data_IF_554364927135
#
_entry.id   IF_554364927135
#
_cell.length_a   1.000
_cell.length_b   1.000
_cell.length_c   1.000
_cell.angle_alpha   90.00
_cell.angle_beta   90.00
_cell.angle_gamma   90.00
#
_symmetry.space_group_name_H-M   'P 1'
#
loop_
_entity.id
_entity.type
_entity.pdbx_description
1 polymer ?
#
# COMPACT_ATOMS: atom_id res chain seq x y z
N UNK A 1 -21.44 19.30 59.82
CA UNK A 1 -21.94 19.21 58.68
C UNK A 1 -22.64 18.43 58.46
N UNK A 2 -24.13 18.16 58.03
CA UNK A 2 -25.21 17.43 58.33
C UNK A 2 -24.78 16.26 57.55
N UNK A 3 -25.29 14.63 57.43
CA UNK A 3 -24.99 13.48 57.40
C UNK A 3 -26.13 13.71 55.58
N UNK A 4 -26.76 14.47 55.73
CA UNK A 4 -27.48 14.79 53.93
C UNK A 4 -26.40 15.21 53.23
N UNK A 5 -25.40 16.03 53.62
CA UNK A 5 -24.54 16.79 53.08
C UNK A 5 -23.29 16.00 52.14
N UNK A 6 -23.02 15.17 52.92
CA UNK A 6 -22.40 14.57 52.93
C UNK A 6 -22.23 12.92 52.14
N UNK A 7 -23.57 12.91 52.15
CA UNK A 7 -24.13 12.05 51.32
C UNK A 7 -24.57 12.48 49.69
N UNK A 8 -25.04 13.96 49.62
CA UNK A 8 -24.76 14.31 48.04
C UNK A 8 -23.58 14.84 47.68
N UNK A 9 -22.59 15.00 48.25
CA UNK A 9 -21.21 15.01 47.96
C UNK A 9 -20.78 13.18 47.57
N UNK A 10 -21.13 12.33 48.51
CA UNK A 10 -20.43 11.41 47.49
C UNK A 10 -21.45 10.81 46.28
N UNK A 11 -22.58 10.99 46.36
CA UNK A 11 -23.47 11.09 45.09
C UNK A 11 -23.01 11.62 43.81
N UNK A 12 -22.53 13.01 44.04
CA UNK A 12 -22.02 13.69 42.74
C UNK A 12 -20.31 13.16 42.51
N UNK A 13 -19.73 12.19 43.11
CA UNK A 13 -18.41 11.93 43.19
C UNK A 13 -18.84 10.77 42.55
N UNK A 14 -19.22 10.17 42.77
CA UNK A 14 -19.76 8.69 42.13
C UNK A 14 -20.46 8.93 40.58
N UNK A 15 -21.12 10.16 40.60
CA UNK A 15 -21.70 10.55 39.18
C UNK A 15 -20.53 11.09 38.32
N UNK A 16 -19.18 11.63 38.82
CA UNK A 16 -18.13 11.89 37.84
C UNK A 16 -17.46 10.78 37.83
N UNK A 17 -17.41 10.32 38.29
CA UNK A 17 -16.13 8.93 37.90
C UNK A 17 -16.68 7.80 37.05
N UNK A 18 -18.03 7.95 36.22
CA UNK A 18 -18.52 7.66 34.73
C UNK A 18 -17.31 7.82 33.57
N UNK A 19 -16.09 7.64 33.80
CA UNK A 19 -15.17 8.03 32.81
C UNK A 19 -15.67 7.32 31.45
N UNK A 20 -15.84 8.08 30.54
CA UNK A 20 -16.17 8.01 29.08
C UNK A 20 -15.43 6.51 28.63
N UNK A 21 -15.79 5.76 28.60
CA UNK A 21 -15.36 4.38 27.68
C UNK A 21 -15.94 4.25 26.70
N UNK A 22 -14.47 5.49 25.84
CA UNK A 22 -14.57 5.45 24.65
C UNK A 22 -14.35 3.93 23.30
N UNK A 23 -15.73 3.24 23.60
CA UNK A 23 -15.59 2.58 22.50
C UNK A 23 -15.49 2.76 21.17
N UNK A 24 -14.13 2.50 20.66
CA UNK A 24 -13.63 2.91 19.46
C UNK A 24 -14.38 1.80 18.66
N UNK A 25 -16.08 1.56 17.97
CA UNK A 25 -16.29 1.50 17.36
C UNK A 25 -15.88 1.19 15.91
N UNK A 26 -14.51 0.03 15.15
CA UNK A 26 -14.45 0.92 13.71
C UNK A 26 -15.18 0.48 13.05
N UNK A 27 -16.05 2.00 12.29
CA UNK A 27 -16.71 1.96 11.82
C UNK A 27 -16.12 1.90 9.77
N UNK A 28 -15.12 1.64 10.06
CA UNK A 28 -14.23 1.29 8.46
C UNK A 28 -14.17 -0.06 7.73
N UNK A 29 -13.63 0.13 6.78
CA UNK A 29 -13.54 -1.26 6.29
C UNK A 29 -12.06 -1.91 7.01
N UNK A 30 -12.48 -2.92 7.61
CA UNK A 30 -10.82 -3.47 8.12
C UNK A 30 -10.19 -3.38 7.35
N UNK A 31 -8.73 -2.60 7.53
CA UNK A 31 -7.61 -2.72 6.57
C UNK A 31 -7.30 -3.64 6.70
N UNK A 32 -7.50 -5.35 6.04
CA UNK A 32 -6.70 -6.52 6.34
C UNK A 32 -7.01 -7.38 5.72
N UNK A 33 -8.17 -7.46 4.30
CA UNK A 33 -7.88 -8.58 3.62
C UNK A 33 -8.02 -8.23 2.21
N UNK A 34 -7.30 -8.29 1.19
CA UNK A 34 -7.52 -8.11 0.21
C UNK A 34 -8.64 -8.26 -0.65
N UNK A 35 -9.71 -7.80 -1.07
CA UNK A 35 -10.47 -8.42 -2.11
C UNK A 35 -10.35 -8.17 -2.93
N UNK A 36 -11.02 -9.59 -3.67
CA UNK A 36 -11.24 -9.00 -5.13
C UNK A 36 -12.25 -8.91 -5.97
N UNK A 37 -11.54 -7.54 -6.85
CA UNK A 37 -13.37 -6.94 -7.58
C UNK A 37 -12.98 -7.51 -8.68
N UNK A 38 -14.15 -7.71 -9.27
CA UNK A 38 -13.85 -8.16 -11.02
C UNK A 38 -14.53 -6.57 -11.69
N UNK A 39 -13.34 -6.52 -12.74
CA UNK A 39 -13.58 -4.75 -13.15
C UNK A 39 -14.57 -4.98 -14.67
N UNK A 40 -13.89 -6.32 -15.01
CA UNK A 40 -14.75 -6.68 -16.49
C UNK A 40 -14.71 -7.92 -16.82
N UNK A 41 -15.84 -8.68 -17.50
CA UNK A 41 -16.09 -10.04 -18.21
C UNK A 41 -16.35 -11.16 -17.16
N UNK A 42 -16.54 -12.27 -17.44
CA UNK A 42 -16.99 -13.54 -17.06
C UNK A 42 -16.50 -14.69 -16.93
N UNK A 43 -15.55 -14.58 -17.69
CA UNK A 43 -14.50 -15.83 -17.82
C UNK A 43 -14.27 -16.59 -16.56
N UNK A 44 -14.31 -17.92 -17.19
CA UNK A 44 -13.66 -18.59 -16.14
C UNK A 44 -11.87 -18.46 -15.86
N UNK A 45 -11.24 -17.94 -16.72
CA UNK A 45 -9.90 -17.11 -16.47
C UNK A 45 -10.06 -15.93 -16.18
N UNK A 46 -8.93 -15.28 -15.49
CA UNK A 46 -8.96 -14.09 -14.86
C UNK A 46 -7.38 -13.86 -15.88
N UNK A 47 -7.30 -12.43 -15.42
CA UNK A 47 -5.95 -11.50 -16.01
C UNK A 47 -6.25 -10.62 -14.54
N UNK A 48 -5.05 -10.95 -13.35
CA UNK A 48 -4.70 -9.75 -12.70
C UNK A 48 -4.27 -8.76 -13.23
N UNK A 49 -5.28 -7.49 -12.38
CA UNK A 49 -4.33 -6.25 -12.84
C UNK A 49 -4.13 -5.55 -11.27
N UNK A 50 -3.05 -5.47 -11.48
CA UNK A 50 -1.98 -4.96 -10.19
C UNK A 50 -1.46 -3.68 -10.06
N UNK A 51 -1.70 -2.44 -9.46
CA UNK A 51 -1.60 -1.46 -9.47
C UNK A 51 -0.59 -1.27 -8.44
N UNK A 52 0.44 -0.27 -9.07
CA UNK A 52 1.68 -0.13 -8.52
C UNK A 52 1.29 1.81 -8.57
N UNK A 53 1.14 2.24 -7.20
CA UNK A 53 0.59 3.95 -8.18
C UNK A 53 1.14 5.23 -6.74
N UNK A 54 1.85 5.82 -6.93
CA UNK A 54 2.23 6.80 -6.20
C UNK A 54 3.87 6.78 -5.75
N UNK A 55 4.41 7.10 -4.67
CA UNK A 55 5.84 6.60 -4.05
C UNK A 55 5.45 5.20 -3.68
N UNK A 56 6.57 4.62 -3.90
CA UNK A 56 6.95 3.25 -3.39
C UNK A 56 7.72 3.77 -2.46
N UNK A 57 7.37 2.68 -1.01
CA UNK A 57 8.33 3.09 0.20
C UNK A 57 7.70 1.77 1.14
N UNK A 58 8.48 1.28 1.90
CA UNK A 58 8.13 0.37 3.33
C UNK A 58 7.40 0.35 4.14
N UNK A 59 7.33 1.77 4.23
CA UNK A 59 6.56 2.73 5.54
C UNK A 59 4.70 2.38 4.92
N UNK A 60 4.47 2.25 6.16
CA UNK A 60 2.70 1.93 6.27
C UNK A 60 2.51 3.58 6.63
N UNK A 61 1.36 4.02 5.74
CA UNK A 61 0.61 5.47 5.50
C UNK A 61 -0.44 5.31 7.07
N UNK A 62 0.44 6.28 7.96
CA UNK A 62 -0.16 6.19 9.54
C UNK A 62 -1.63 7.38 8.44
N UNK A 63 -2.68 6.84 8.68
CA UNK A 63 -4.15 7.99 8.92
C UNK A 63 -4.31 8.43 9.94
N UNK A 64 -3.66 9.63 10.37
CA UNK A 64 -4.23 10.49 11.11
C UNK A 64 -4.89 10.14 12.42
N UNK A 65 -5.45 11.58 13.14
CA UNK A 65 -5.81 10.81 14.43
C UNK A 65 -7.38 10.52 14.25
N UNK A 66 -7.82 9.80 13.02
CA UNK A 66 -8.98 9.22 13.26
C UNK A 66 -8.74 8.59 12.01
N UNK A 67 -7.80 7.71 11.43
CA UNK A 67 -7.90 6.85 10.09
C UNK A 67 -7.05 5.88 11.00
N UNK A 68 -7.40 4.69 10.15
CA UNK A 68 -7.02 3.43 10.11
C UNK A 68 -5.52 3.80 9.56
N UNK A 69 -4.47 2.62 9.69
CA UNK A 69 -3.02 2.65 8.66
C UNK A 69 -3.13 1.82 7.92
N UNK A 70 -2.94 2.07 6.36
CA UNK A 70 -2.87 1.57 5.34
C UNK A 70 -1.95 0.80 5.08
N UNK A 71 -1.61 -0.70 4.38
CA UNK A 71 -0.60 -1.63 4.05
C UNK A 71 0.36 -0.24 3.19
N UNK A 72 1.44 -1.02 3.69
CA UNK A 72 2.52 -0.61 2.73
C UNK A 72 2.54 -0.68 1.33
N UNK A 73 2.79 0.38 0.09
CA UNK A 73 3.15 -0.69 -1.37
C UNK A 73 3.67 -2.09 -1.68
N UNK A 74 4.90 -1.99 -1.21
CA UNK A 74 5.38 -2.93 -0.82
C UNK A 74 4.72 -4.54 -0.60
N UNK A 75 4.24 -4.38 0.81
CA UNK A 75 2.82 -5.26 1.40
C UNK A 75 1.79 -5.48 0.67
N UNK A 76 1.14 -5.00 0.23
CA UNK A 76 0.23 -4.78 -0.82
C UNK A 76 0.32 -5.43 -2.04
N UNK A 77 1.24 -5.45 -2.87
CA UNK A 77 1.97 -5.99 -3.78
C UNK A 77 2.13 -7.57 -3.61
N UNK A 78 3.19 -7.47 -2.63
CA UNK A 78 3.50 -8.80 -2.03
C UNK A 78 2.39 -9.96 -1.49
N UNK A 79 1.24 -9.44 -1.15
CA UNK A 79 -0.13 -10.19 -0.86
C UNK A 79 -0.69 -10.45 -2.10
N UNK A 80 -0.94 -9.62 -2.64
CA UNK A 80 -1.46 -9.54 -3.86
C UNK A 80 -1.17 -10.67 -5.08
N UNK A 81 0.49 -11.06 -5.10
CA UNK A 81 0.92 -11.83 -5.57
C UNK A 81 0.99 -13.21 -5.27
N UNK A 82 1.07 -13.52 -3.85
CA UNK A 82 1.02 -14.41 -2.76
C UNK A 82 -0.60 -15.23 -2.68
N UNK A 83 -1.60 -14.19 -2.52
CA UNK A 83 -2.60 -14.73 -3.27
C UNK A 83 -3.22 -15.00 -4.57
N UNK A 84 -2.43 -14.17 -5.57
CA UNK A 84 -2.36 -14.95 -7.62
C UNK A 84 -1.83 -16.32 -7.19
N UNK A 85 -0.77 -16.61 -6.63
CA UNK A 85 0.16 -17.79 -7.08
C UNK A 85 -0.98 -18.91 -6.64
N UNK A 86 -2.29 -19.19 -5.46
CA UNK A 86 -2.90 -20.02 -5.20
C UNK A 86 -4.26 -19.66 -5.53
N UNK A 87 -4.48 -18.91 -6.75
CA UNK A 87 -5.49 -19.28 -7.57
C UNK A 87 -4.73 -19.55 -9.57
N UNK A 88 -5.79 -20.69 -9.52
CA UNK A 88 -4.96 -21.18 -11.26
C UNK A 88 -5.63 -20.51 -11.86
N UNK A 89 -6.71 -20.30 -11.64
CA UNK A 89 -7.84 -19.28 -12.98
C UNK A 89 -6.66 -18.20 -13.00
N UNK A 90 -6.17 -17.33 -12.49
CA UNK A 90 -5.05 -16.53 -13.58
C UNK A 90 -3.87 -16.85 -13.80
N UNK A 91 -4.39 -16.24 -15.40
CA UNK A 91 -3.83 -16.86 -16.48
C UNK A 91 -2.23 -15.77 -17.38
N UNK A 92 -2.51 -14.35 -16.50
CA UNK A 92 -1.90 -12.96 -17.04
C UNK A 92 -1.67 -12.57 -15.81
N UNK A 93 -1.02 -11.55 -15.56
CA UNK A 93 -1.08 -10.66 -14.80
C UNK A 93 -0.39 -9.07 -15.43
N UNK A 94 -1.19 -8.14 -15.14
CA UNK A 94 -0.86 -6.85 -15.55
C UNK A 94 -0.57 -5.79 -14.47
N UNK A 95 0.46 -5.34 -14.99
CA UNK A 95 1.36 -4.17 -13.55
C UNK A 95 0.28 -2.86 -13.99
N UNK A 96 -0.16 -2.26 -13.58
CA UNK A 96 -0.49 -1.20 -14.12
C UNK A 96 -0.09 0.08 -12.99
N UNK A 97 1.36 0.92 -13.50
CA UNK A 97 2.17 1.07 -13.16
C UNK A 97 1.78 3.04 -13.43
N UNK A 98 1.76 3.97 -12.17
CA UNK A 98 1.66 5.09 -11.97
C UNK A 98 2.28 5.59 -10.66
N UNK A 99 3.52 5.53 -10.95
CA UNK A 99 5.19 6.12 -9.92
C UNK A 99 6.04 6.75 -10.14
N UNK A 100 6.52 7.48 -9.56
CA UNK A 100 7.67 8.57 -9.91
C UNK A 100 8.92 7.32 -9.29
N UNK A 101 8.77 6.44 -8.53
CA UNK A 101 9.36 5.76 -7.64
C UNK A 101 9.48 5.67 -6.76
N UNK A 102 10.42 5.74 -5.66
CA UNK A 102 10.80 5.83 -4.16
C UNK A 102 11.63 4.97 -3.34
N UNK A 103 11.93 4.43 -2.27
CA UNK A 103 13.11 4.11 -1.90
C UNK A 103 13.15 2.74 -2.82
N UNK A 104 14.88 2.86 -2.79
CA UNK A 104 15.89 2.06 -3.37
C UNK A 104 15.41 0.50 -3.25
N UNK A 105 15.46 0.33 -1.64
CA UNK A 105 15.02 -1.14 -1.25
C UNK A 105 13.22 -1.55 -1.49
N UNK A 106 12.58 -0.32 -1.51
CA UNK A 106 10.91 -1.07 -1.79
C UNK A 106 10.63 -1.31 -3.01
N UNK A 107 12.01 -0.41 -4.14
CA UNK A 107 11.74 -0.73 -5.76
C UNK A 107 11.70 -2.07 -5.84
N UNK A 108 13.59 -2.43 -5.02
CA UNK A 108 14.06 -3.88 -5.49
C UNK A 108 13.21 -4.80 -4.47
N UNK A 109 12.70 -4.61 -3.55
CA UNK A 109 11.96 -5.83 -2.88
C UNK A 109 10.74 -5.89 -4.34
N UNK A 110 9.91 -5.13 -4.75
CA UNK A 110 8.63 -5.24 -5.51
C UNK A 110 9.45 -6.48 -7.05
N UNK A 111 10.21 -5.77 -7.39
CA UNK A 111 10.92 -6.24 -8.75
C UNK A 111 11.13 -7.88 -8.29
N UNK A 112 12.05 -8.07 -7.08
CA UNK A 112 12.54 -9.08 -6.89
C UNK A 112 11.21 -10.03 -6.66
N UNK A 113 10.02 -9.66 -5.65
CA UNK A 113 8.95 -10.75 -5.78
C UNK A 113 8.03 -10.51 -6.89
N UNK A 114 7.96 -9.67 -8.24
CA UNK A 114 7.10 -9.97 -9.14
C UNK A 114 8.71 -10.85 -10.12
N UNK A 115 9.77 -10.96 -9.84
CA UNK A 115 10.50 -11.94 -10.74
C UNK A 115 9.88 -13.22 -10.20
N UNK A 116 10.52 -13.77 -8.93
CA UNK A 116 10.08 -15.16 -8.06
C UNK A 116 8.31 -15.19 -8.69
N UNK A 117 7.69 -14.91 -8.56
CA UNK A 117 6.22 -14.58 -9.06
C UNK A 117 6.29 -15.68 -10.32
N UNK A 118 7.13 -14.87 -11.35
CA UNK A 118 6.99 -15.18 -12.28
C UNK A 118 7.91 -16.65 -12.63
N UNK A 119 8.79 -16.72 -12.28
CA UNK A 119 9.38 -17.95 -12.19
C UNK A 119 8.85 -19.01 -11.65
N UNK A 120 8.09 -19.28 -10.64
CA UNK A 120 6.85 -20.02 -10.16
C UNK A 120 5.58 -20.08 -11.07
N UNK A 121 4.70 -19.05 -11.14
CA UNK A 121 3.59 -19.23 -11.76
C UNK A 121 3.78 -19.86 -13.32
N UNK A 122 4.59 -19.17 -14.25
CA UNK A 122 5.04 -19.20 -15.92
C UNK A 122 3.90 -18.87 -16.43
N UNK A 123 3.39 -17.56 -16.14
CA UNK A 123 2.08 -16.89 -16.69
C UNK A 123 2.92 -15.98 -16.93
N UNK A 124 2.37 -14.86 -18.41
CA UNK A 124 2.74 -13.41 -18.78
C UNK A 124 2.83 -13.09 -17.66
N UNK A 125 3.70 -11.81 -17.51
CA UNK A 125 3.19 -10.14 -16.80
C UNK A 125 3.38 -9.29 -17.97
N UNK A 126 2.79 -8.57 -18.04
CA UNK A 126 2.63 -7.12 -18.92
C UNK A 126 3.16 -6.23 -17.69
N UNK A 127 3.63 -5.00 -18.29
CA UNK A 127 3.14 -3.14 -17.16
C UNK A 127 3.17 -2.57 -18.33
N UNK A 128 2.15 -1.97 -17.95
CA UNK A 128 1.56 -0.60 -18.45
C UNK A 128 1.70 0.56 -17.62
N UNK A 129 2.71 1.54 -17.91
CA UNK A 129 2.95 2.54 -17.29
C UNK A 129 1.89 3.47 -18.40
N UNK A 130 1.43 4.16 -16.88
CA UNK A 130 -0.20 5.19 -17.23
C UNK A 130 0.55 6.55 -17.46
N UNK A 131 0.45 7.33 -16.42
CA UNK A 131 1.42 8.97 -16.49
C UNK A 131 2.44 9.09 -16.45
N UNK A 132 3.18 8.53 -15.16
CA UNK A 132 4.27 8.16 -14.53
C UNK A 132 4.88 6.73 -14.50
N UNK A 133 6.31 6.41 -15.29
CA UNK A 133 6.96 4.73 -14.58
C UNK A 133 8.12 5.47 -14.46
N UNK A 134 8.85 6.14 -13.45
CA UNK A 134 10.31 6.86 -13.56
C UNK A 134 11.02 6.31 -12.46
N UNK A 135 11.49 5.63 -12.10
CA UNK A 135 13.21 5.45 -11.43
C UNK A 135 12.98 4.57 -10.57
N UNK A 136 12.37 4.02 -9.81
CA UNK A 136 11.67 2.44 -9.15
C UNK A 136 10.41 1.99 -9.40
N UNK A 137 9.84 3.00 -9.96
CA UNK A 137 8.56 2.69 -11.04
C UNK A 137 8.92 2.30 -12.45
N UNK A 138 9.77 2.76 -12.93
CA UNK A 138 10.32 1.89 -14.13
C UNK A 138 11.47 0.34 -13.61
N UNK A 139 12.09 0.45 -12.67
CA UNK A 139 12.98 -0.51 -11.95
C UNK A 139 11.37 -1.88 -11.98
N UNK A 140 10.65 -1.14 -11.26
CA UNK A 140 9.68 -2.51 -10.62
C UNK A 140 8.87 -2.55 -12.00
N UNK A 141 9.01 -1.82 -13.30
CA UNK A 141 8.35 -2.50 -14.53
C UNK A 141 8.97 -3.18 -15.24
N UNK A 142 10.67 -3.44 -14.95
CA UNK A 142 11.72 -4.14 -15.74
C UNK A 142 11.74 -5.30 -15.51
N UNK A 143 10.58 -5.65 -14.24
CA UNK A 143 10.61 -7.18 -14.01
C UNK A 143 9.33 -7.62 -14.71
N UNK A 144 8.69 -6.90 -15.41
CA UNK A 144 7.71 -7.81 -16.33
C UNK A 144 8.10 -7.96 -18.03
N UNK A 145 7.39 -8.96 -18.52
CA UNK A 145 7.71 -9.68 -19.64
C UNK A 145 7.91 -8.48 -21.11
N UNK A 146 7.05 -7.50 -20.92
CA UNK A 146 6.71 -6.52 -21.60
C UNK A 146 7.08 -5.08 -21.01
N UNK A 147 6.71 -3.78 -21.62
CA UNK A 147 6.91 -3.02 -21.35
C UNK A 147 5.49 -1.92 -22.47
N UNK A 148 4.58 -1.47 -21.77
CA UNK A 148 4.04 -0.54 -22.76
C UNK A 148 3.32 0.53 -21.94
N UNK A 149 4.17 1.75 -22.85
CA UNK A 149 4.10 3.27 -22.21
C UNK A 149 3.16 3.90 -22.78
N UNK A 150 1.45 4.72 -22.14
CA UNK A 150 1.17 5.72 -22.83
C UNK A 150 1.78 6.43 -23.60
N UNK A 151 1.86 6.88 -25.19
CA UNK A 151 2.73 8.19 -25.29
C UNK A 151 2.76 9.11 -24.95
N UNK A 152 2.22 9.56 -24.07
CA UNK A 152 2.49 10.81 -23.29
C UNK A 152 3.15 10.19 -21.76
N UNK A 153 3.51 9.31 -21.19
CA UNK A 153 4.02 9.14 -20.23
C UNK A 153 5.20 9.16 -19.47
N UNK A 154 5.76 9.96 -19.02
CA UNK A 154 6.83 9.77 -17.94
C UNK A 154 7.93 8.77 -17.71
N UNK A 155 8.88 8.66 -18.11
CA UNK A 155 9.51 7.67 -17.90
C UNK A 155 10.44 7.84 -17.82
N UNK A 156 12.06 6.60 -17.19
CA UNK A 156 13.16 7.08 -17.15
C UNK A 156 13.66 7.16 -15.43
N UNK A 157 14.52 8.33 -15.53
CA UNK A 157 15.12 8.53 -14.29
C UNK A 157 15.55 8.29 -13.73
N UNK A 158 16.24 6.97 -14.12
CA UNK A 158 17.09 5.52 -14.16
C UNK A 158 18.54 6.11 -13.17
N UNK A 159 18.36 6.14 -11.62
CA UNK A 159 19.61 6.35 -10.86
C UNK A 159 19.04 6.09 -9.33
N UNK A 160 19.93 6.88 -8.48
CA UNK A 160 19.78 6.86 -6.96
C UNK A 160 20.29 8.15 -6.76
N UNK A 161 19.67 9.18 -6.03
CA UNK A 161 19.89 10.44 -5.34
C UNK A 161 20.27 10.27 -4.32
N UNK A 162 21.55 10.36 -3.31
CA UNK A 162 21.47 10.89 -1.91
C UNK A 162 21.90 12.26 -1.64
N UNK A 163 21.17 12.96 -0.86
CA UNK A 163 20.93 14.26 -0.72
C UNK A 163 21.84 14.68 0.66
N UNK A 164 23.03 15.34 0.48
CA UNK A 164 23.67 15.14 1.96
C UNK A 164 23.71 16.85 2.31
N UNK A 165 23.20 16.88 3.20
CA UNK A 165 23.54 18.79 4.15
C UNK A 165 24.79 18.85 4.40
N UNK A 166 25.92 19.85 4.16
CA UNK A 166 26.97 20.41 4.83
C UNK A 166 26.39 21.91 5.74
N UNK A 167 26.66 21.76 7.19
CA UNK A 167 26.09 22.57 7.96
C UNK A 167 27.27 23.12 8.47
N UNK A 168 28.73 22.53 8.47
CA UNK A 168 30.13 23.39 8.50
C UNK A 168 30.16 24.58 8.69
N UNK A 169 29.31 25.70 8.13
CA UNK A 169 29.48 26.75 7.80
C UNK A 169 28.69 27.55 8.92
N UNK A 170 27.93 26.42 9.32
CA UNK A 170 26.59 27.29 10.55
C UNK A 170 27.21 27.17 11.65
N UNK A 171 28.50 26.25 12.36
CA UNK A 171 29.33 26.20 13.11
C UNK A 171 30.49 27.27 13.54
#
# INVERSE_FOLDING_TARGET
MKKSTLLTLLLIMITTLNGCAFVTIPLGPQSGQLEERVLEGNSSKKILLLDISGTITEQEKSGGLMGGSSPSPVSLIRESLQKAEKDDKISAVILRINSPGGSVTASDIIHHDIIEFKKRRKIPVHACIMSVGASGGYYAAAAADEIIAHPTAITGSIGVILMKFNVAGLM
#
